data_IF_494553250127
#
_entry.id   IF_494553250127
#
_cell.length_a   1.000
_cell.length_b   1.000
_cell.length_c   1.000
_cell.angle_alpha   90.00
_cell.angle_beta   90.00
_cell.angle_gamma   90.00
#
_symmetry.space_group_name_H-M   'P 1'
#
loop_
_entity.id
_entity.type
_entity.pdbx_description
1 polymer ?
#
# COMPACT_ATOMS: atom_id res chain seq x y z
N UNK A 1 -32.93 6.30 -3.65
CA UNK A 1 -31.96 5.23 -4.28
C UNK A 1 -30.67 4.88 -3.14
N UNK A 2 -30.60 3.67 -2.86
CA UNK A 2 -28.90 3.37 -2.65
C UNK A 2 -28.04 3.88 -3.08
N UNK A 3 -27.20 4.32 -3.20
CA UNK A 3 -25.65 4.41 -3.60
C UNK A 3 -25.03 3.18 -4.01
N UNK A 4 -24.59 2.86 -5.00
CA UNK A 4 -23.76 1.64 -5.12
C UNK A 4 -22.27 1.74 -4.30
N UNK A 5 -22.10 0.70 -3.62
CA UNK A 5 -20.65 -0.13 -3.08
C UNK A 5 -19.47 0.20 -3.98
N UNK A 6 -18.77 0.62 -3.34
CA UNK A 6 -17.32 0.89 -4.17
C UNK A 6 -16.51 0.49 -3.14
N UNK A 7 -15.19 -0.70 -4.37
CA UNK A 7 -14.21 -1.01 -3.46
C UNK A 7 -12.43 -0.45 -4.15
N UNK A 8 -12.05 -0.17 -2.80
CA UNK A 8 -10.42 0.28 -3.83
C UNK A 8 -9.24 0.07 -2.62
N UNK A 9 -8.11 0.09 -2.91
CA UNK A 9 -7.21 -0.09 -1.90
C UNK A 9 -5.97 1.07 -1.64
N UNK A 10 -5.74 1.27 -0.54
CA UNK A 10 -4.64 1.95 -0.22
C UNK A 10 -3.52 1.74 0.36
N UNK A 11 -2.53 2.02 -0.51
CA UNK A 11 -0.71 1.77 0.02
C UNK A 11 -0.37 2.91 0.22
N UNK A 12 0.45 2.54 1.32
CA UNK A 12 1.30 3.86 2.23
C UNK A 12 2.57 3.04 2.05
N UNK A 13 3.82 3.63 1.47
CA UNK A 13 4.94 3.13 1.31
C UNK A 13 5.62 4.62 2.03
N UNK A 14 5.87 3.94 3.43
CA UNK A 14 6.46 4.13 4.82
C UNK A 14 7.91 4.29 4.51
N UNK A 15 8.72 4.89 5.41
CA UNK A 15 10.07 4.73 6.25
C UNK A 15 10.38 3.36 6.25
N UNK A 16 9.40 3.03 7.49
CA UNK A 16 9.55 1.90 7.87
C UNK A 16 8.57 0.70 7.39
N UNK A 17 7.32 0.86 7.16
CA UNK A 17 6.68 -0.10 6.50
C UNK A 17 5.76 0.42 5.33
N UNK A 18 5.51 -0.80 5.20
CA UNK A 18 4.32 -0.79 4.06
C UNK A 18 3.59 -1.13 3.96
N UNK A 19 2.54 -0.87 4.21
CA UNK A 19 0.94 -1.12 4.13
C UNK A 19 -0.13 -1.20 3.41
N UNK A 20 -1.21 -1.59 3.45
CA UNK A 20 -2.11 -1.88 2.22
C UNK A 20 -3.35 -1.63 3.45
N UNK A 21 -4.46 -1.33 2.20
CA UNK A 21 -5.68 -1.25 3.54
C UNK A 21 -6.68 -1.27 1.91
N UNK A 22 -7.80 -2.02 2.43
CA UNK A 22 -8.99 -3.06 1.52
C UNK A 22 -9.96 -2.33 2.36
N UNK A 23 -10.55 -0.91 1.62
CA UNK A 23 -12.10 -0.39 1.83
C UNK A 23 -12.87 -0.62 0.86
N UNK A 24 -14.44 -0.33 1.55
CA UNK A 24 -15.82 -0.40 1.14
C UNK A 24 -16.08 1.02 1.02
N UNK A 25 -16.65 1.57 0.03
CA UNK A 25 -17.19 3.01 0.46
C UNK A 25 -17.99 3.73 -0.49
N UNK A 26 -19.01 4.25 -0.06
CA UNK A 26 -20.44 4.58 -1.16
C UNK A 26 -19.77 6.04 -1.24
N UNK A 27 -19.45 6.70 0.30
CA UNK A 27 -19.09 8.18 0.05
C UNK A 27 -18.18 8.54 0.57
N UNK A 28 -17.42 9.96 0.75
CA UNK A 28 -16.44 10.13 1.96
C UNK A 28 -16.93 10.42 3.36
N UNK A 29 -18.11 10.18 3.99
CA UNK A 29 -18.70 9.50 5.18
C UNK A 29 -18.82 7.85 5.52
N UNK A 30 -18.98 7.00 4.67
CA UNK A 30 -19.00 5.79 4.64
C UNK A 30 -18.02 4.68 4.41
N UNK A 31 -16.89 4.90 5.11
CA UNK A 31 -15.75 3.81 4.68
C UNK A 31 -15.71 2.60 5.32
N UNK A 32 -15.60 1.96 5.25
CA UNK A 32 -15.46 0.51 5.66
C UNK A 32 -13.94 -0.51 5.43
N UNK A 33 -13.40 -0.78 6.60
CA UNK A 33 -12.23 -1.03 6.25
C UNK A 33 -12.51 -2.61 6.18
N UNK A 34 -12.22 -3.35 5.25
CA UNK A 34 -12.47 -4.60 4.46
C UNK A 34 -11.13 -5.69 5.40
N UNK A 35 -9.85 -5.11 5.33
CA UNK A 35 -8.77 -5.99 5.06
C UNK A 35 -7.57 -4.73 5.38
N UNK A 36 -6.42 -5.42 6.12
CA UNK A 36 -5.27 -4.62 6.55
C UNK A 36 -4.07 -5.55 6.33
N UNK A 37 -2.96 -5.55 5.52
CA UNK A 37 -1.87 -6.13 5.25
C UNK A 37 -1.00 -5.29 5.60
N UNK A 38 0.23 -5.29 6.02
CA UNK A 38 1.34 -4.72 6.79
C UNK A 38 3.08 -5.44 7.18
N UNK A 39 3.46 -4.90 6.21
CA UNK A 39 5.35 -5.22 6.11
C UNK A 39 5.90 -4.34 6.42
N UNK A 40 7.03 -4.37 7.23
CA UNK A 40 8.01 -3.89 7.90
C UNK A 40 9.22 -4.04 6.57
N UNK A 41 9.31 -2.73 6.05
CA UNK A 41 10.61 -2.56 5.09
C UNK A 41 11.44 -1.02 5.53
N UNK A 42 12.33 -1.15 5.85
CA UNK A 42 13.24 -0.44 6.15
C UNK A 42 13.69 0.66 5.16
N UNK A 43 12.86 1.66 4.53
CA UNK A 43 13.08 1.96 3.12
C UNK A 43 13.93 3.37 4.20
N UNK A 44 13.36 4.17 4.74
CA UNK A 44 13.98 5.44 5.18
C UNK A 44 15.49 4.80 5.99
N UNK A 45 15.78 4.10 6.88
CA UNK A 45 16.77 3.76 7.38
C UNK A 45 18.09 3.87 5.90
N UNK A 46 17.95 3.01 4.95
CA UNK A 46 18.38 2.62 4.46
C UNK A 46 18.91 3.52 3.54
N UNK A 47 17.97 4.34 3.38
CA UNK A 47 17.93 5.86 1.95
C UNK A 47 18.86 6.72 2.65
N UNK A 48 18.81 7.20 4.27
CA UNK A 48 19.23 8.02 5.17
C UNK A 48 20.49 7.83 5.15
N UNK A 49 21.17 6.20 5.28
CA UNK A 49 22.41 5.84 5.63
C UNK A 49 23.38 5.69 4.00
N UNK A 50 22.64 5.77 2.91
CA UNK A 50 23.51 5.14 1.44
C UNK A 50 22.97 6.45 0.47
N UNK A 51 21.56 6.98 0.91
CA UNK A 51 21.77 7.69 -0.64
C UNK A 51 20.88 7.24 -1.18
N UNK A 52 20.26 5.57 -1.67
CA UNK A 52 19.92 5.07 -2.21
C UNK A 52 18.95 3.13 -1.49
N UNK A 53 18.47 2.87 -2.40
CA UNK A 53 17.32 1.35 -1.97
C UNK A 53 18.38 0.40 -2.24
N UNK A 54 18.64 -0.08 -1.82
CA UNK A 54 19.57 -1.67 -2.13
C UNK A 54 18.87 -2.73 -3.04
N UNK A 55 19.24 -3.21 -4.26
CA UNK A 55 18.70 -4.28 -5.12
C UNK A 55 18.12 -5.18 -3.88
N UNK A 56 18.62 -5.38 -2.75
CA UNK A 56 17.86 -6.59 -2.07
C UNK A 56 16.59 -5.89 -1.42
N UNK A 57 16.55 -5.07 -0.79
CA UNK A 57 15.59 -4.17 -0.53
C UNK A 57 14.33 -4.09 -1.14
N UNK A 58 14.75 -3.06 -2.56
CA UNK A 58 13.59 -3.30 -3.97
C UNK A 58 13.53 -4.87 -4.13
N UNK A 59 14.03 -5.73 -4.14
CA UNK A 59 13.22 -6.99 -4.55
C UNK A 59 11.99 -7.24 -3.46
N UNK A 60 12.77 -7.37 -2.15
CA UNK A 60 12.01 -7.40 -1.23
C UNK A 60 10.46 -6.56 -1.26
N UNK A 61 10.38 -5.20 -1.97
CA UNK A 61 9.16 -4.16 -1.64
C UNK A 61 8.48 -4.90 -2.50
N UNK A 62 9.20 -5.03 -4.18
CA UNK A 62 8.32 -5.97 -5.27
C UNK A 62 7.72 -6.95 -4.99
N UNK A 63 8.22 -8.09 -3.88
CA UNK A 63 7.45 -8.78 -3.29
C UNK A 63 6.46 -8.76 -2.43
N UNK A 64 6.18 -7.59 -2.00
CA UNK A 64 5.59 -7.34 -1.11
C UNK A 64 3.91 -6.88 -1.65
N UNK A 65 4.48 -5.78 -2.69
CA UNK A 65 3.66 -5.30 -4.00
C UNK A 65 3.28 -6.18 -5.01
N UNK A 66 3.63 -7.37 -4.91
CA UNK A 66 2.83 -8.75 -5.92
C UNK A 66 1.79 -9.24 -4.83
N UNK A 67 2.49 -9.14 -3.74
CA UNK A 67 1.26 -9.67 -2.70
C UNK A 67 0.30 -9.22 -2.07
N UNK A 68 0.15 -7.77 -2.07
CA UNK A 68 -0.91 -7.00 -2.10
C UNK A 68 -1.95 -6.85 -3.20
N UNK A 69 -1.04 -7.16 -4.51
CA UNK A 69 -2.66 -7.29 -5.76
C UNK A 69 -2.43 -8.61 -5.48
N UNK A 70 -2.20 -9.59 -5.22
CA UNK A 70 -2.78 -10.60 -5.28
C UNK A 70 -4.16 -10.42 -4.42
N UNK A 71 -3.95 -10.22 -3.09
CA UNK A 71 -4.67 -9.58 -2.15
C UNK A 71 -6.23 -8.72 -2.66
N UNK A 72 -5.45 -7.71 -3.68
CA UNK A 72 -6.99 -7.11 -4.21
C UNK A 72 -7.58 -7.40 -5.24
N UNK A 73 -6.71 -9.00 -5.80
CA UNK A 73 -7.42 -9.54 -7.13
C UNK A 73 -8.58 -10.72 -6.25
N UNK A 74 -7.78 -11.08 -5.34
CA UNK A 74 -8.98 -11.99 -4.36
C UNK A 74 -10.16 -11.22 -3.93
N UNK A 75 -10.32 -10.13 -3.87
CA UNK A 75 -11.20 -9.20 -3.39
C UNK A 75 -12.00 -8.57 -4.65
N UNK A 76 -11.51 -9.05 -5.67
CA UNK A 76 -12.08 -8.23 -6.92
C UNK A 76 -11.98 -6.55 -6.75
N UNK A 77 -10.40 -6.34 -6.39
CA UNK A 77 -10.36 -4.46 -6.44
C UNK A 77 -9.71 -4.61 -7.23
N UNK A 78 -9.73 -3.03 -7.90
CA UNK A 78 -8.73 -3.16 -9.06
C UNK A 78 -8.32 -1.71 -8.87
N UNK A 79 -9.20 -0.50 -8.26
CA UNK A 79 -9.01 0.81 -8.25
C UNK A 79 -7.75 0.77 -6.91
N UNK A 80 -6.71 1.69 -7.12
CA UNK A 80 -5.93 1.44 -6.10
C UNK A 80 -5.24 3.23 -6.15
N UNK A 81 -4.58 3.74 -4.87
CA UNK A 81 -4.16 5.11 -4.15
C UNK A 81 -2.69 4.33 -3.82
N UNK A 82 -1.81 5.10 -4.19
CA UNK A 82 -0.27 4.95 -3.61
C UNK A 82 0.36 5.94 -3.48
N UNK A 83 0.67 5.80 -2.18
CA UNK A 83 1.04 7.29 -1.41
C UNK A 83 2.63 6.98 -0.54
N UNK A 84 3.99 7.41 -1.22
CA UNK A 84 5.02 7.32 -0.61
C UNK A 84 5.42 8.58 0.23
N UNK A 85 6.36 8.26 1.27
CA UNK A 85 7.06 9.31 2.05
C UNK A 85 8.34 9.67 1.03
N UNK A 86 8.74 11.06 1.89
CA UNK A 86 9.75 11.66 1.23
C UNK A 86 11.33 10.53 1.23
N UNK A 87 11.20 10.20 1.87
CA UNK A 87 12.21 9.00 1.82
C UNK A 87 12.15 7.92 0.76
N UNK A 88 10.86 7.53 -0.05
CA UNK A 88 11.14 6.64 -0.91
C UNK A 88 10.94 7.68 -2.18
N UNK A 89 10.66 9.02 -2.09
CA UNK A 89 10.59 9.84 -3.61
C UNK A 89 11.64 10.33 -3.84
N UNK A 90 13.18 10.56 -2.66
CA UNK A 90 13.81 11.05 -3.04
C UNK A 90 15.20 9.71 -3.10
#
# INVERSE_FOLDING_TARGET
>A
MAKKKQLAAIIHLGSERVTMQLIEYTDLYAVTILDEASQTVRLGEETFKTGRISTETMRALIDILKGFRRLMKDYGIKDYVLEATTAVRE
#
